data_IF_700242460410
#
_entry.id   IF_700242460410
#
_cell.length_a   1.000
_cell.length_b   1.000
_cell.length_c   1.000
_cell.angle_alpha   90.00
_cell.angle_beta   90.00
_cell.angle_gamma   90.00
#
_symmetry.space_group_name_H-M   'P 1'
#
loop_
_entity.id
_entity.type
_entity.pdbx_description
1 polymer ?
#
# COMPACT_ATOMS: atom_id res chain seq x y z
N UNK A 1 16.39 -4.26 -7.48
CA UNK A 1 16.20 -5.56 -7.11
C UNK A 1 15.59 -5.86 -8.33
N UNK A 2 16.02 -7.14 -9.00
CA UNK A 2 14.66 -7.59 -9.77
C UNK A 2 13.74 -8.50 -9.14
N UNK A 3 12.45 -8.06 -9.15
CA UNK A 3 11.45 -9.31 -8.78
C UNK A 3 11.02 -10.12 -9.43
N UNK A 4 11.24 -11.19 -9.23
CA UNK A 4 10.38 -12.39 -9.57
C UNK A 4 9.13 -12.22 -9.95
N UNK A 5 8.54 -13.11 -10.67
CA UNK A 5 7.44 -13.52 -11.08
C UNK A 5 6.09 -13.80 -9.96
N UNK A 6 7.10 -14.34 -8.81
CA UNK A 6 6.16 -14.53 -7.51
C UNK A 6 6.12 -13.39 -6.98
N UNK A 7 7.08 -12.66 -6.95
CA UNK A 7 7.58 -11.36 -5.87
C UNK A 7 6.30 -10.40 -6.32
N UNK A 8 5.94 -10.31 -7.42
CA UNK A 8 5.14 -9.47 -8.38
C UNK A 8 3.69 -9.63 -8.47
N UNK A 9 3.12 -11.10 -8.35
CA UNK A 9 2.07 -11.95 -7.77
C UNK A 9 1.62 -11.39 -6.27
N UNK A 10 2.72 -11.79 -5.61
CA UNK A 10 2.34 -11.25 -4.10
C UNK A 10 2.11 -9.90 -3.90
N UNK A 11 3.10 -9.14 -4.25
CA UNK A 11 2.70 -7.45 -4.57
C UNK A 11 1.44 -7.01 -4.94
N UNK A 12 0.75 -7.64 -6.24
CA UNK A 12 -0.15 -7.85 -6.81
C UNK A 12 -1.79 -8.18 -5.84
N UNK A 13 -1.32 -9.10 -4.64
CA UNK A 13 -2.05 -9.73 -3.83
C UNK A 13 -2.33 -8.43 -2.31
N UNK A 14 -1.12 -8.26 -2.66
CA UNK A 14 -1.25 -7.13 -0.91
C UNK A 14 -1.76 -5.56 -1.73
N UNK A 15 -1.21 -5.37 -2.54
CA UNK A 15 -2.54 -4.49 -3.39
C UNK A 15 -3.58 -4.67 -3.10
N UNK A 16 -4.29 -5.84 -3.74
CA UNK A 16 -5.80 -6.04 -3.95
C UNK A 16 -6.20 -5.96 -2.20
N UNK A 17 -5.51 -6.71 -1.37
CA UNK A 17 -6.02 -6.52 0.41
C UNK A 17 -6.33 -5.36 0.45
N UNK A 18 -5.21 -3.99 0.06
CA UNK A 18 -5.50 -2.82 0.57
C UNK A 18 -6.63 -2.17 0.27
N UNK A 19 -6.71 -2.22 -1.22
CA UNK A 19 -7.36 -2.01 -2.11
C UNK A 19 -8.63 -1.93 -1.53
N UNK A 20 -9.01 -3.27 -0.76
CA UNK A 20 -10.44 -4.16 -1.00
C UNK A 20 -10.73 -3.48 0.48
N UNK A 21 -9.99 -2.56 1.27
CA UNK A 21 -10.24 -1.74 2.49
C UNK A 21 -10.19 -0.37 2.47
N UNK A 22 -10.55 -0.11 1.47
CA UNK A 22 -10.92 1.50 0.87
C UNK A 22 -12.42 2.26 1.10
N UNK A 23 -13.54 0.82 2.06
CA UNK A 23 -14.24 1.60 2.13
C UNK A 23 -14.89 1.48 3.44
N UNK A 24 -13.54 0.76 4.49
CA UNK A 24 -13.26 1.02 5.76
C UNK A 24 -12.38 2.17 6.15
N UNK A 25 -11.59 2.37 5.16
CA UNK A 25 -10.77 3.86 5.58
C UNK A 25 -11.96 4.87 5.17
N UNK A 26 -13.00 5.28 4.15
CA UNK A 26 -13.70 6.09 4.69
C UNK A 26 -14.38 6.32 5.69
N UNK A 27 -14.87 4.91 6.38
CA UNK A 27 -15.89 5.24 7.70
C UNK A 27 -14.91 5.35 8.67
N UNK A 28 -13.63 5.26 9.07
CA UNK A 28 -12.73 5.67 9.82
C UNK A 28 -12.63 6.86 9.96
N UNK A 29 -12.40 7.78 8.77
CA UNK A 29 -12.02 8.85 8.71
C UNK A 29 -13.17 10.16 8.40
N UNK A 30 -14.58 9.52 8.25
CA UNK A 30 -15.88 10.86 8.81
C UNK A 30 -16.65 9.90 9.69
N UNK A 31 -16.14 10.18 11.46
CA UNK A 31 -16.76 10.00 12.32
C UNK A 31 -17.96 11.34 12.15
N UNK A 32 -18.53 10.41 12.31
CA UNK A 32 -19.92 11.20 12.14
C UNK A 32 -20.23 12.46 13.67
N UNK A 33 -19.34 13.22 13.69
CA UNK A 33 -19.76 14.13 15.29
C UNK A 33 -18.73 14.88 15.71
N UNK A 34 -17.43 15.11 15.03
CA UNK A 34 -16.88 16.26 15.52
C UNK A 34 -16.32 17.39 14.13
N UNK A 35 -16.12 18.37 14.85
CA UNK A 35 -15.89 19.74 14.47
C UNK A 35 -14.41 19.94 13.00
N UNK A 36 -13.81 18.96 13.19
CA UNK A 36 -12.70 18.29 12.59
C UNK A 36 -13.06 18.11 10.79
N UNK A 37 -13.69 18.78 10.08
CA UNK A 37 -13.69 18.15 8.87
C UNK A 37 -12.61 17.97 7.81
N UNK A 38 -12.39 17.08 7.48
CA UNK A 38 -11.43 16.45 6.91
C UNK A 38 -12.11 17.03 5.24
N UNK A 39 -11.38 17.90 4.48
CA UNK A 39 -11.93 18.50 2.84
C UNK A 39 -11.41 17.73 2.00
N UNK A 40 -10.65 16.60 1.73
CA UNK A 40 -9.98 16.19 1.13
C UNK A 40 -9.63 14.07 1.52
N UNK A 41 -11.04 13.95 1.84
CA UNK A 41 -11.42 12.65 2.36
C UNK A 41 -10.06 11.46 1.28
N UNK A 42 -10.55 12.01 0.02
CA UNK A 42 -9.76 10.70 -1.24
C UNK A 42 -8.74 11.01 -1.14
N UNK A 43 -7.93 12.03 -1.03
CA UNK A 43 -6.35 12.26 -0.68
C UNK A 43 -5.87 11.42 0.74
N UNK A 44 -6.72 11.71 1.75
CA UNK A 44 -6.64 11.36 2.94
C UNK A 44 -6.54 9.05 2.89
N UNK A 45 -7.75 8.34 2.16
CA UNK A 45 -7.48 7.45 1.93
C UNK A 45 -6.94 6.98 1.32
N UNK A 46 -6.21 7.66 0.41
CA UNK A 46 -5.23 7.17 -0.79
C UNK A 46 -3.72 7.31 0.11
N UNK A 47 -3.66 8.22 1.32
CA UNK A 47 -2.39 7.91 1.96
C UNK A 47 -2.35 6.61 2.82
N UNK A 48 -3.99 6.64 3.36
CA UNK A 48 -3.99 5.25 4.05
C UNK A 48 -3.67 3.87 2.87
N UNK A 49 -4.42 3.30 1.77
CA UNK A 49 -3.79 2.50 0.99
C UNK A 49 -2.51 2.25 0.55
N UNK A 50 -1.52 3.93 0.51
CA UNK A 50 -0.32 3.52 0.28
C UNK A 50 0.19 3.08 1.19
N UNK A 51 0.66 3.70 2.67
CA UNK A 51 1.11 3.30 3.87
C UNK A 51 0.83 1.89 3.95
N UNK A 52 -0.68 1.28 4.26
CA UNK A 52 -1.13 0.40 4.28
C UNK A 52 -0.35 -0.63 3.32
N UNK A 53 0.03 -0.35 2.04
CA UNK A 53 0.82 -1.26 1.02
C UNK A 53 2.32 -1.23 1.42
N UNK A 54 2.55 -0.56 1.22
CA UNK A 54 4.57 -0.41 1.55
C UNK A 54 4.69 -0.84 2.60
N UNK A 55 3.73 -0.78 3.80
CA UNK A 55 4.38 -1.33 5.32
C UNK A 55 4.02 -3.01 5.06
N UNK A 56 3.28 -3.31 4.32
CA UNK A 56 2.70 -4.70 3.98
C UNK A 56 4.30 -5.54 3.22
N UNK A 57 4.16 -5.14 2.01
CA UNK A 57 5.33 -4.84 1.05
C UNK A 57 6.58 -5.29 1.06
N UNK A 58 7.05 -4.41 2.15
CA UNK A 58 8.44 -3.99 2.94
C UNK A 58 8.60 -5.19 3.92
N UNK A 59 7.44 -5.42 4.57
CA UNK A 59 7.38 -6.32 5.74
C UNK A 59 7.74 -7.62 4.85
N UNK A 60 7.06 -8.15 3.83
CA UNK A 60 7.07 -9.47 3.13
C UNK A 60 8.46 -9.36 2.06
N UNK A 61 8.54 -8.57 1.54
CA UNK A 61 10.38 -8.16 1.07
C UNK A 61 11.29 -8.71 1.94
N UNK A 62 11.05 -7.66 2.71
CA UNK A 62 12.47 -8.30 4.23
C UNK A 62 11.76 -9.84 4.72
N UNK A 63 11.22 -10.55 4.82
CA UNK A 63 10.71 -12.13 5.56
C UNK A 63 11.58 -12.48 4.52
N UNK A 64 10.98 -12.67 3.24
CA UNK A 64 11.94 -13.14 2.13
C UNK A 64 13.60 -13.27 1.76
N UNK A 65 13.95 -12.50 2.50
CA UNK A 65 15.93 -12.26 2.76
C UNK A 65 16.19 -13.08 4.26
N UNK A 66 15.21 -12.97 5.13
CA UNK A 66 15.75 -13.44 6.53
C UNK A 66 15.86 -14.88 6.33
N UNK A 67 14.81 -15.74 5.21
CA UNK A 67 14.92 -16.84 4.71
C UNK A 67 15.62 -17.20 3.43
N UNK A 68 16.51 -16.64 2.76
CA UNK A 68 17.29 -16.88 1.79
C UNK A 68 18.51 -16.23 2.32
N UNK A 69 18.90 -15.38 2.72
CA UNK A 69 20.11 -14.90 3.37
C UNK A 69 20.07 -13.98 4.60
N UNK A 70 20.47 -14.82 5.48
CA UNK A 70 20.14 -14.30 7.18
C UNK A 70 21.37 -13.10 7.67
N UNK A 71 22.40 -13.10 6.56
CA UNK A 71 23.19 -11.65 6.86
C UNK A 71 23.38 -10.52 5.96
N UNK A 72 22.04 -10.22 5.56
CA UNK A 72 21.52 -9.32 4.88
C UNK A 72 21.32 -7.96 5.42
N UNK A 73 22.39 -6.87 5.12
CA UNK A 73 22.71 -5.40 5.73
C UNK A 73 22.15 -4.15 5.56
N UNK A 74 22.22 -3.47 5.59
CA UNK A 74 21.05 -2.41 6.07
C UNK A 74 20.51 -1.50 4.61
N UNK A 75 21.71 -1.68 3.90
CA UNK A 75 21.26 -1.37 2.29
C UNK A 75 20.12 -2.04 1.80
N UNK A 76 19.93 -3.10 1.88
CA UNK A 76 19.00 -3.88 1.55
C UNK A 76 17.83 -3.19 1.87
N UNK A 77 17.39 -2.90 2.87
CA UNK A 77 16.25 -2.33 3.52
C UNK A 77 15.47 -1.29 2.43
N UNK A 78 16.66 0.08 2.19
CA UNK A 78 16.57 0.93 0.84
C UNK A 78 15.84 0.47 0.08
N UNK A 79 16.21 -0.82 -1.08
CA UNK A 79 16.59 -0.91 -2.21
C UNK A 79 14.57 -2.05 -1.77
N UNK A 80 14.34 -1.99 -0.77
CA UNK A 80 12.98 -3.26 -0.74
C UNK A 80 12.06 -2.24 -1.12
N UNK A 81 11.95 -0.97 -0.05
CA UNK A 81 11.36 0.92 -0.04
C UNK A 81 11.01 1.16 -1.17
N UNK A 82 12.14 1.36 -1.73
CA UNK A 82 12.16 1.86 -3.56
C UNK A 82 11.56 0.93 -4.08
N UNK A 83 11.71 -0.40 -4.40
CA UNK A 83 10.89 -0.85 -5.31
C UNK A 83 9.76 -1.56 -4.97
N UNK A 84 9.04 -1.38 -3.96
CA UNK A 84 7.50 -1.27 -3.09
C UNK A 84 6.84 0.29 -3.72
N UNK A 85 7.57 1.33 -3.47
CA UNK A 85 7.48 2.40 -4.22
C UNK A 85 7.36 2.74 -5.66
N UNK A 86 8.11 2.06 -6.28
CA UNK A 86 7.92 2.40 -7.84
C UNK A 86 7.02 1.26 -8.18
N UNK A 87 7.02 -0.48 -7.76
CA UNK A 87 5.26 -1.10 -8.21
C UNK A 87 4.32 -0.31 -7.63
N UNK A 88 4.26 0.37 -6.64
CA UNK A 88 2.75 1.09 -6.26
C UNK A 88 2.52 2.15 -7.28
N UNK A 89 3.70 3.18 -7.45
CA UNK A 89 3.80 4.19 -8.72
C UNK A 89 3.29 4.01 -10.04
N UNK A 90 3.33 2.51 -10.18
CA UNK A 90 3.16 1.90 -11.38
C UNK A 90 1.51 1.79 -11.57
N UNK A 91 1.13 1.41 -10.22
CA UNK A 91 -0.32 1.65 -10.26
C UNK A 91 -1.73 2.32 -9.38
N UNK A 92 -1.03 3.63 -9.31
CA UNK A 92 -1.70 5.23 -9.05
C UNK A 92 -3.03 5.08 -9.74
N UNK A 93 -2.98 4.71 -11.02
CA UNK A 93 -4.45 4.91 -11.49
C UNK A 93 -5.35 3.84 -11.35
N UNK A 94 -5.28 3.47 -10.62
CA UNK A 94 -5.77 2.02 -10.66
C UNK A 94 -6.10 2.56 -9.56
N UNK A 95 -5.87 2.42 -8.03
CA UNK A 95 -6.00 2.72 -6.70
C UNK A 95 -6.91 3.92 -6.71
N UNK A 96 -6.32 5.32 -7.93
CA UNK A 96 -7.50 6.32 -7.94
C UNK A 96 -8.88 6.05 -8.13
N UNK A 97 -8.77 5.36 -9.11
CA UNK A 97 -10.30 5.16 -9.75
C UNK A 97 -10.99 3.93 -8.79
N UNK A 98 -10.36 3.26 -7.70
CA UNK A 98 -10.87 2.31 -7.02
C UNK A 98 -11.61 3.39 -5.95
N UNK A 99 -10.59 4.22 -5.40
CA UNK A 99 -10.69 5.26 -4.62
C UNK A 99 -12.66 6.06 -4.57
N UNK A 100 -12.54 6.65 -6.06
CA UNK A 100 -13.86 7.09 -6.37
C UNK A 100 -14.61 6.43 -6.44
N UNK A 101 -14.35 5.38 -7.10
CA UNK A 101 -15.81 4.29 -7.25
C UNK A 101 -16.39 4.10 -5.95
N UNK A 102 -15.69 4.05 -4.64
CA UNK A 102 -16.33 3.79 -3.52
C UNK A 102 -16.77 5.00 -2.99
N UNK A 103 -16.63 6.59 -3.10
CA UNK A 103 -16.98 8.10 -2.85
C UNK A 103 -18.29 8.46 -3.42
N UNK A 104 -18.61 7.78 -4.50
CA UNK A 104 -19.88 7.88 -5.44
C UNK A 104 -21.02 6.69 -4.64
N UNK A 105 -20.52 5.86 -4.37
CA UNK A 105 -21.42 4.60 -3.75
C UNK A 105 -22.09 4.71 -2.30
#
# INVERSE_FOLDING_TARGET
MNLTPEDKNELESILQIVTNQIPNYFNLINPSKNDWEIENVEDCVFGMVFNSFVSKSTEYLKNMIIDKNPESDLNSNLEYFETTINFFNAKIPHVKQAIVSVSKS
#
